data_IF_025416115469
#
_entry.id   IF_025416115469
#
_cell.length_a   1.000
_cell.length_b   1.000
_cell.length_c   1.000
_cell.angle_alpha   90.00
_cell.angle_beta   90.00
_cell.angle_gamma   90.00
#
_symmetry.space_group_name_H-M   'P 1'
#
loop_
_entity.id
_entity.type
_entity.pdbx_description
1 polymer ?
#
# COMPACT_ATOMS: atom_id res chain seq x y z
N UNK A 1 -54.90 -13.56 -21.37
CA UNK A 1 -54.74 -13.54 -19.72
C UNK A 1 -52.81 -13.87 -19.69
N UNK A 2 -52.02 -13.03 -19.27
CA UNK A 2 -50.51 -13.32 -18.93
C UNK A 2 -50.75 -14.34 -18.05
N UNK A 3 -50.16 -14.82 -18.31
CA UNK A 3 -49.56 -15.71 -16.77
C UNK A 3 -48.45 -15.04 -15.70
N UNK A 4 -49.04 -15.20 -14.52
CA UNK A 4 -47.65 -14.11 -13.17
C UNK A 4 -46.33 -15.27 -13.09
N UNK A 5 -45.69 -14.93 -13.44
CA UNK A 5 -44.15 -15.49 -12.47
C UNK A 5 -44.09 -15.83 -11.69
N UNK A 6 -43.87 -16.81 -10.99
CA UNK A 6 -43.72 -17.02 -9.42
C UNK A 6 -42.16 -16.19 -8.82
N UNK A 7 -43.00 -15.29 -8.25
CA UNK A 7 -41.63 -14.35 -7.42
C UNK A 7 -40.41 -15.42 -6.56
N UNK A 8 -39.49 -15.34 -6.77
CA UNK A 8 -38.70 -16.33 -5.78
C UNK A 8 -38.78 -16.00 -4.23
N UNK A 9 -39.01 -16.46 -3.76
CA UNK A 9 -39.61 -16.66 -2.42
C UNK A 9 -37.89 -15.61 -1.55
N UNK A 10 -37.82 -15.40 -0.68
CA UNK A 10 -36.43 -15.27 0.28
C UNK A 10 -35.48 -16.33 0.44
N UNK A 11 -34.39 -16.44 0.22
CA UNK A 11 -33.17 -17.37 0.11
C UNK A 11 -33.22 -17.82 1.67
N UNK A 12 -33.89 -18.92 1.78
CA UNK A 12 -33.60 -19.77 3.20
C UNK A 12 -32.43 -20.40 3.63
N UNK A 13 -30.93 -19.91 3.49
CA UNK A 13 -30.40 -20.14 3.61
C UNK A 13 -29.31 -19.90 4.82
N UNK A 14 -28.76 -20.51 5.90
CA UNK A 14 -28.56 -20.17 7.10
C UNK A 14 -27.43 -18.67 6.56
N UNK A 15 -27.59 -17.75 7.73
CA UNK A 15 -26.65 -16.17 7.44
C UNK A 15 -25.17 -16.72 7.13
N UNK A 16 -24.42 -15.94 6.14
CA UNK A 16 -22.88 -16.10 6.01
C UNK A 16 -22.65 -15.76 7.75
N UNK A 17 -21.60 -16.70 8.09
CA UNK A 17 -20.78 -16.02 9.57
C UNK A 17 -20.42 -14.73 9.42
N UNK A 18 -20.36 -14.32 10.65
CA UNK A 18 -20.35 -13.15 11.12
C UNK A 18 -18.76 -12.41 10.50
N UNK A 19 -17.69 -13.14 10.28
CA UNK A 19 -16.50 -12.48 9.00
C UNK A 19 -16.92 -12.19 7.96
N UNK A 20 -17.34 -12.90 7.12
CA UNK A 20 -18.20 -12.73 6.02
C UNK A 20 -18.69 -11.17 5.58
N UNK A 21 -19.82 -10.65 6.50
CA UNK A 21 -20.26 -9.79 6.50
C UNK A 21 -19.34 -8.55 6.73
N UNK A 22 -18.44 -8.71 7.81
CA UNK A 22 -17.60 -7.66 8.25
C UNK A 22 -16.86 -7.56 6.34
N UNK A 23 -16.21 -8.16 6.18
CA UNK A 23 -15.52 -7.98 4.93
C UNK A 23 -16.74 -7.19 4.05
N UNK A 24 -17.56 -7.79 3.87
CA UNK A 24 -18.28 -7.44 2.30
C UNK A 24 -18.53 -5.82 2.78
N UNK A 25 -18.99 -5.63 4.16
CA UNK A 25 -18.76 -3.76 4.34
C UNK A 25 -17.60 -3.11 4.47
N UNK A 26 -16.87 -4.00 4.15
CA UNK A 26 -15.28 -3.29 3.87
C UNK A 26 -15.12 -2.89 2.40
N UNK A 27 -15.33 -3.98 2.08
CA UNK A 27 -15.56 -3.98 0.58
C UNK A 27 -16.68 -2.87 -0.23
N UNK A 28 -17.71 -2.72 0.25
CA UNK A 28 -18.72 -2.01 -0.06
C UNK A 28 -18.42 -0.65 0.19
N UNK A 29 -17.87 -0.18 1.37
CA UNK A 29 -17.17 1.19 1.49
C UNK A 29 -16.05 1.71 0.55
N UNK A 30 -15.09 0.35 0.42
CA UNK A 30 -13.98 0.82 -0.06
C UNK A 30 -14.63 1.16 -1.83
N UNK A 31 -15.66 -0.10 -2.39
CA UNK A 31 -15.89 0.35 -3.65
C UNK A 31 -16.49 1.62 -3.88
N UNK A 32 -17.40 1.91 -2.59
CA UNK A 32 -18.52 3.26 -3.08
C UNK A 32 -17.29 4.29 -3.18
N UNK A 33 -15.82 4.27 -2.00
CA UNK A 33 -14.99 5.56 -2.11
C UNK A 33 -14.74 5.59 -3.53
N UNK A 34 -13.70 4.38 -4.02
CA UNK A 34 -13.13 4.48 -5.24
C UNK A 34 -14.51 5.01 -6.16
N UNK A 35 -15.75 4.83 -6.07
CA UNK A 35 -16.80 5.69 -7.48
C UNK A 35 -16.69 7.00 -7.35
N UNK A 36 -16.59 7.54 -6.15
CA UNK A 36 -17.13 8.86 -5.63
C UNK A 36 -15.80 9.32 -5.96
N UNK A 37 -14.28 8.83 -6.05
CA UNK A 37 -13.72 9.92 -6.09
C UNK A 37 -13.06 9.97 -8.21
N UNK A 38 -13.90 9.09 -8.70
CA UNK A 38 -14.12 8.72 -10.26
C UNK A 38 -15.10 9.91 -10.55
N UNK A 39 -15.94 9.74 -9.91
CA UNK A 39 -17.42 10.64 -10.09
C UNK A 39 -16.90 12.32 -9.99
N UNK A 40 -15.86 12.36 -9.05
CA UNK A 40 -15.39 14.21 -8.12
C UNK A 40 -14.03 14.89 -9.05
N UNK A 41 -13.11 14.01 -9.38
CA UNK A 41 -12.16 14.21 -9.87
C UNK A 41 -12.10 13.74 -11.45
N UNK A 42 -11.27 14.88 -12.07
CA UNK A 42 -10.73 14.32 -13.28
C UNK A 42 -9.57 13.69 -13.72
N UNK A 43 -8.83 13.88 -12.51
CA UNK A 43 -7.42 13.23 -13.02
C UNK A 43 -7.28 11.98 -11.95
N UNK A 44 -7.79 11.19 -11.14
CA UNK A 44 -7.24 10.05 -10.54
C UNK A 44 -6.29 9.34 -10.85
N UNK A 45 -5.57 8.82 -10.10
CA UNK A 45 -4.66 8.41 -10.13
C UNK A 45 -4.29 6.82 -8.78
N UNK A 46 -4.00 5.67 -8.99
CA UNK A 46 -3.71 4.83 -7.87
C UNK A 46 -2.39 4.30 -8.01
N UNK A 47 -1.79 4.89 -6.36
CA UNK A 47 -0.68 4.36 -6.42
C UNK A 47 -0.63 2.52 -6.10
N UNK A 48 0.29 2.23 -6.86
CA UNK A 48 0.76 0.19 -6.65
C UNK A 48 1.85 0.55 -6.10
N UNK A 49 2.28 0.24 -4.74
CA UNK A 49 3.67 -0.16 -4.29
C UNK A 49 3.72 -1.23 -4.50
N UNK A 50 2.61 -2.15 -5.27
CA UNK A 50 2.70 -3.94 -5.07
C UNK A 50 2.57 -4.44 -3.90
N UNK A 51 2.75 -3.71 -2.53
CA UNK A 51 2.16 -4.46 -1.31
C UNK A 51 1.01 -5.05 -1.24
N UNK A 52 0.12 -5.84 -0.37
CA UNK A 52 -0.67 -6.52 0.00
C UNK A 52 -1.79 -5.75 -0.15
N UNK A 53 -1.42 -4.01 0.30
CA UNK A 53 -2.50 -2.86 0.66
C UNK A 53 -2.70 -2.82 -0.85
N UNK A 54 -1.97 -2.79 -1.96
CA UNK A 54 -2.51 -1.99 -2.73
C UNK A 54 -3.16 -3.15 -4.15
N UNK A 55 -2.60 -4.56 -3.86
CA UNK A 55 -3.23 -5.64 -4.27
C UNK A 55 -5.26 -5.48 -3.90
N UNK A 56 -4.73 -5.58 -2.73
CA UNK A 56 -6.23 -5.62 -1.92
C UNK A 56 -7.02 -4.47 -3.61
N UNK A 57 -6.79 -3.05 -2.97
CA UNK A 57 -6.90 -1.70 -3.50
C UNK A 57 -6.85 -2.11 -5.39
N UNK A 58 -6.47 -2.53 -6.00
CA UNK A 58 -6.55 -2.86 -7.68
C UNK A 58 -7.09 -4.13 -7.65
N UNK A 59 -7.48 -5.03 -6.90
CA UNK A 59 -8.88 -6.02 -7.00
C UNK A 59 -10.21 -4.90 -6.68
N UNK A 60 -10.14 -4.45 -5.83
CA UNK A 60 -11.44 -3.63 -5.24
C UNK A 60 -11.57 -2.94 -6.93
N UNK A 61 -10.30 -2.10 -6.63
CA UNK A 61 -10.88 -1.50 -8.38
C UNK A 61 -11.30 -1.80 -9.74
N UNK A 62 -10.88 -3.22 -9.67
CA UNK A 62 -11.54 -3.93 -10.49
C UNK A 62 -13.23 -4.57 -10.47
N UNK A 63 -13.57 -4.57 -9.27
CA UNK A 63 -15.10 -4.83 -8.66
C UNK A 63 -15.73 -3.46 -9.02
N UNK A 64 -14.93 -2.43 -8.78
CA UNK A 64 -15.98 -1.61 -8.62
C UNK A 64 -16.51 -0.57 -10.13
N UNK A 65 -15.43 -0.94 -11.04
CA UNK A 65 -16.17 -0.58 -12.19
C UNK A 65 -16.09 -1.76 -13.33
N UNK A 66 -16.31 -2.94 -13.28
CA UNK A 66 -17.10 -4.19 -13.95
C UNK A 66 -18.26 -3.81 -14.63
N UNK A 67 -18.50 -4.03 -15.61
CA UNK A 67 -17.22 -5.12 -16.58
C UNK A 67 -16.10 -3.94 -17.37
N UNK A 68 -16.16 -2.85 -17.06
CA UNK A 68 -15.79 -1.37 -17.70
C UNK A 68 -13.97 -1.90 -17.08
N UNK A 69 -13.32 -1.23 -17.85
CA UNK A 69 -12.22 -0.99 -17.53
C UNK A 69 -11.48 -0.23 -15.97
N UNK A 70 -11.15 -0.21 -15.49
CA UNK A 70 -10.68 0.62 -14.51
C UNK A 70 -9.82 2.06 -15.55
N UNK A 71 -10.81 3.40 -14.72
CA UNK A 71 -10.62 4.66 -15.46
C UNK A 71 -9.47 5.53 -14.98
N UNK A 72 -8.39 4.97 -14.65
CA UNK A 72 -7.38 5.74 -14.04
C UNK A 72 -6.20 4.95 -13.90
N UNK A 73 -4.96 5.54 -14.32
CA UNK A 73 -3.79 4.69 -14.36
C UNK A 73 -3.09 4.09 -13.15
N UNK A 74 -2.45 2.86 -12.70
CA UNK A 74 -1.42 2.99 -11.91
C UNK A 74 -0.41 3.65 -11.96
N UNK A 75 -0.16 4.18 -10.72
CA UNK A 75 1.52 4.52 -10.62
C UNK A 75 2.58 3.93 -9.14
N UNK A 76 3.78 3.54 -10.53
CA UNK A 76 4.49 3.18 -9.17
C UNK A 76 5.82 4.25 -9.50
N UNK A 77 5.92 4.56 -7.96
CA UNK A 77 7.37 5.09 -7.70
C UNK A 77 8.78 3.71 -7.40
N UNK A 78 9.44 4.23 -8.42
CA UNK A 78 10.59 3.23 -8.99
C UNK A 78 11.79 3.73 -8.36
N UNK A 79 12.25 3.44 -7.00
CA UNK A 79 13.46 4.03 -6.39
C UNK A 79 15.04 3.11 -6.97
N UNK A 80 14.83 2.51 -7.34
CA UNK A 80 15.83 1.04 -7.95
C UNK A 80 16.40 0.30 -6.82
N UNK A 81 15.79 0.19 -6.27
CA UNK A 81 16.35 -0.59 -4.80
C UNK A 81 15.30 -1.55 -4.67
N UNK A 82 14.16 -1.55 -5.54
CA UNK A 82 13.12 -2.71 -5.06
C UNK A 82 13.85 -4.28 -5.55
N UNK A 83 13.45 -5.37 -4.67
CA UNK A 83 13.18 -6.53 -5.03
C UNK A 83 12.42 -6.94 -6.62
N UNK A 84 13.44 -7.75 -6.85
CA UNK A 84 13.25 -8.57 -8.81
C UNK A 84 11.70 -8.56 -8.41
N UNK A 85 11.73 -9.66 -7.59
CA UNK A 85 10.12 -10.12 -7.42
C UNK A 85 9.13 -9.18 -7.58
N UNK A 86 9.38 -8.15 -7.17
CA UNK A 86 8.15 -7.01 -7.09
C UNK A 86 8.16 -6.45 -8.51
N UNK A 87 9.27 -6.36 -9.49
CA UNK A 87 9.31 -5.32 -10.64
C UNK A 87 8.61 -6.41 -11.49
N UNK A 88 8.95 -8.05 -11.40
CA UNK A 88 8.11 -9.11 -12.36
C UNK A 88 6.63 -8.70 -11.90
N UNK A 89 6.58 -8.95 -11.03
CA UNK A 89 5.25 -9.12 -10.00
C UNK A 89 4.15 -7.83 -10.43
N UNK A 90 5.06 -6.48 -10.23
CA UNK A 90 4.04 -5.18 -10.69
C UNK A 90 4.16 -5.33 -12.42
N UNK A 91 4.51 -5.71 -13.57
CA UNK A 91 4.46 -5.50 -14.52
C UNK A 91 3.76 -6.86 -15.21
N UNK A 92 3.73 -7.82 -14.33
CA UNK A 92 2.78 -9.08 -14.81
C UNK A 92 1.12 -8.76 -14.22
N UNK A 93 0.89 -8.08 -12.99
CA UNK A 93 -0.18 -7.40 -13.01
C UNK A 93 -0.98 -6.68 -13.46
N UNK A 94 -0.33 -5.41 -13.38
CA UNK A 94 -0.74 -4.70 -14.73
C UNK A 94 -1.48 -4.73 -15.86
N UNK A 95 -0.59 -5.61 -16.58
CA UNK A 95 -0.67 -6.45 -17.59
C UNK A 95 -2.12 -7.18 -17.42
N UNK A 96 -2.21 -8.17 -17.12
CA UNK A 96 -3.14 -9.09 -16.65
C UNK A 96 -4.32 -8.17 -16.29
N UNK A 97 -4.81 -7.49 -15.27
CA UNK A 97 -5.95 -6.21 -15.03
C UNK A 97 -6.19 -4.91 -16.14
N UNK A 98 -5.10 -5.47 -17.63
CA UNK A 98 -5.32 -4.70 -18.12
C UNK A 98 -5.03 -3.38 -18.18
N UNK A 99 -4.89 -2.53 -16.78
CA UNK A 99 -4.51 -1.31 -16.33
C UNK A 99 -2.88 -0.40 -16.77
N UNK A 100 -2.93 0.72 -17.42
CA UNK A 100 -2.08 1.31 -17.63
C UNK A 100 -0.96 1.80 -16.71
N UNK A 101 0.34 1.39 -16.84
CA UNK A 101 1.32 1.82 -15.69
C UNK A 101 1.79 2.77 -16.10
N UNK A 102 2.17 3.80 -15.12
CA UNK A 102 3.06 4.58 -15.10
C UNK A 102 4.22 4.41 -13.58
N UNK A 103 5.61 4.33 -14.64
CA UNK A 103 6.66 3.97 -13.43
C UNK A 103 7.29 5.52 -13.50
N UNK A 104 7.71 5.66 -12.49
CA UNK A 104 8.24 7.30 -12.48
C UNK A 104 9.36 7.07 -11.89
N UNK A 105 11.00 7.54 -11.73
CA UNK A 105 11.76 7.91 -10.71
C UNK A 105 12.51 9.24 -10.82
N UNK A 106 13.21 9.60 -10.04
CA UNK A 106 14.22 10.50 -9.65
C UNK A 106 15.39 10.59 -10.47
N UNK A 107 15.70 10.87 -11.79
CA UNK A 107 16.51 10.52 -12.58
C UNK A 107 17.63 11.17 -12.14
N UNK A 108 17.35 12.19 -11.66
CA UNK A 108 18.78 13.21 -11.14
C UNK A 108 19.38 12.84 -9.53
N UNK A 109 18.75 12.16 -8.87
CA UNK A 109 19.07 11.35 -7.75
C UNK A 109 19.63 10.45 -7.79
N UNK A 110 19.15 9.65 -8.82
CA UNK A 110 19.89 7.97 -9.33
C UNK A 110 21.20 8.82 -9.58
N UNK A 111 21.01 9.49 -10.72
CA UNK A 111 22.31 10.01 -11.56
C UNK A 111 24.08 10.33 -10.29
N UNK A 112 23.06 11.11 -9.61
CA UNK A 112 24.06 11.29 -7.99
C UNK A 112 24.49 10.11 -7.17
N UNK A 113 23.76 8.64 -7.72
CA UNK A 113 24.27 7.61 -6.88
C UNK A 113 23.70 7.91 -5.28
N UNK A 114 22.68 8.64 -5.23
CA UNK A 114 21.50 8.38 -3.67
C UNK A 114 21.73 6.93 -3.38
N UNK A 115 21.97 6.67 -2.30
CA UNK A 115 21.58 5.22 -1.79
C UNK A 115 21.51 5.24 -0.21
N UNK A 116 21.23 4.27 0.75
CA UNK A 116 20.76 4.33 2.25
C UNK A 116 21.84 4.29 2.38
N UNK A 117 22.90 3.95 2.54
CA UNK A 117 24.38 3.77 3.13
C UNK A 117 25.70 4.90 2.67
N UNK A 118 25.00 5.98 1.52
CA UNK A 118 26.13 7.10 1.12
C UNK A 118 25.69 8.61 1.87
N UNK A 119 24.03 8.77 1.86
CA UNK A 119 23.30 9.74 2.34
C UNK A 119 22.25 9.70 3.87
N UNK A 120 22.35 8.02 4.00
CA UNK A 120 21.27 7.73 5.24
C UNK A 120 20.17 8.00 4.46
N UNK A 121 19.13 6.72 5.54
CA UNK A 121 17.71 6.19 5.04
C UNK A 121 16.71 7.12 4.66
N UNK A 122 16.82 8.20 5.60
CA UNK A 122 15.92 9.32 5.31
C UNK A 122 15.73 10.32 4.49
N UNK A 123 17.65 10.56 3.96
CA UNK A 123 17.36 11.35 2.72
C UNK A 123 17.46 11.12 1.25
N UNK A 124 18.03 9.86 1.28
CA UNK A 124 17.43 8.46 0.19
C UNK A 124 15.90 8.35 0.32
N UNK A 125 15.22 8.33 1.01
CA UNK A 125 13.67 8.25 1.02
C UNK A 125 13.00 9.59 0.56
N UNK A 126 13.71 10.56 0.71
CA UNK A 126 13.43 12.16 0.59
C UNK A 126 13.34 12.05 -0.70
N UNK A 127 14.46 11.95 -1.44
CA UNK A 127 15.14 12.00 -2.93
C UNK A 127 14.12 10.89 -3.52
N UNK A 128 14.56 9.71 -3.56
CA UNK A 128 13.96 8.75 -4.21
C UNK A 128 12.20 8.10 -4.28
N UNK A 129 11.53 8.76 -2.85
CA UNK A 129 9.81 8.35 -3.03
C UNK A 129 9.38 9.85 -2.97
N UNK A 130 10.01 10.31 -1.77
CA UNK A 130 8.62 11.58 -1.90
C UNK A 130 8.84 12.90 -3.14
N UNK A 131 10.48 13.22 -2.96
CA UNK A 131 10.54 13.81 -4.24
C UNK A 131 9.43 13.46 -6.00
N UNK A 132 10.50 12.06 -6.08
CA UNK A 132 10.03 11.31 -7.13
C UNK A 132 8.39 11.22 -7.29
N UNK A 133 7.68 11.25 -6.09
CA UNK A 133 5.66 11.42 -5.65
C UNK A 133 5.73 12.70 -6.40
N UNK A 134 5.82 13.97 -5.77
CA UNK A 134 5.16 14.93 -6.24
C UNK A 134 5.51 15.25 -7.63
N UNK A 135 6.70 14.98 -8.09
CA UNK A 135 7.10 15.17 -9.04
C UNK A 135 6.12 14.54 -10.18
N UNK A 136 5.91 13.16 -10.18
CA UNK A 136 5.34 12.48 -10.86
C UNK A 136 3.31 13.04 -10.48
N UNK A 137 3.77 13.18 -9.62
CA UNK A 137 1.63 13.65 -9.28
C UNK A 137 1.37 15.33 -10.08
N UNK A 138 2.36 16.31 -10.08
CA UNK A 138 2.45 17.39 -10.89
C UNK A 138 2.73 17.01 -12.19
N UNK A 139 3.73 16.48 -12.78
CA UNK A 139 3.88 16.23 -14.37
C UNK A 139 2.30 15.26 -14.63
N UNK A 140 1.60 14.29 -13.60
CA UNK A 140 0.53 13.64 -14.67
C UNK A 140 -0.54 14.99 -14.12
N UNK A 141 -0.69 15.97 -13.77
CA UNK A 141 -1.52 16.93 -12.84
C UNK A 141 -2.54 15.82 -12.48
N UNK A 142 -2.10 15.29 -11.48
CA UNK A 142 -3.66 14.22 -10.77
C UNK A 142 -3.90 14.99 -9.88
N UNK A 143 -5.63 15.00 -9.52
CA UNK A 143 -5.81 15.81 -8.67
C UNK A 143 -6.55 15.35 -7.18
N UNK A 144 -6.11 13.41 -8.14
CA UNK A 144 -6.80 12.44 -6.63
C UNK A 144 -5.93 11.70 -6.27
N UNK A 145 -5.05 11.10 -5.51
CA UNK A 145 -4.53 9.79 -5.56
C UNK A 145 -4.56 8.84 -4.83
N UNK A 146 -5.11 7.80 -4.62
CA UNK A 146 -5.32 6.58 -3.94
C UNK A 146 -4.17 5.99 -3.42
N UNK A 147 -4.13 5.62 -2.21
CA UNK A 147 -3.45 5.28 -1.16
C UNK A 147 -3.38 4.09 -0.01
N UNK A 148 -2.98 2.60 -0.38
CA UNK A 148 -3.57 1.58 0.77
C UNK A 148 -3.88 2.06 2.14
N UNK A 149 -3.42 3.09 2.67
CA UNK A 149 -2.80 3.47 4.17
C UNK A 149 -4.20 3.11 4.74
N UNK A 150 -3.88 2.60 6.17
CA UNK A 150 -4.83 2.24 7.26
C UNK A 150 -4.87 2.86 8.38
N UNK A 151 -5.60 2.98 8.99
CA UNK A 151 -5.91 4.31 10.49
C UNK A 151 -4.90 2.98 11.49
N UNK A 152 -4.68 1.58 11.06
CA UNK A 152 -4.53 1.08 11.67
C UNK A 152 -2.96 0.54 12.11
N UNK A 153 -2.53 0.82 11.17
CA UNK A 153 -0.80 0.69 10.56
C UNK A 153 0.17 1.79 11.45
N UNK A 154 -0.52 2.77 12.23
CA UNK A 154 0.25 3.75 13.32
C UNK A 154 -0.50 4.98 13.87
N UNK A 155 -0.17 5.40 14.82
CA UNK A 155 -0.52 6.39 15.41
C UNK A 155 -0.93 7.73 14.41
N UNK A 156 0.33 8.23 13.40
CA UNK A 156 0.15 9.56 12.31
C UNK A 156 -0.98 8.92 11.39
N UNK A 157 -1.32 7.63 11.10
CA UNK A 157 -2.36 6.87 10.11
C UNK A 157 -3.87 7.26 10.84
N UNK A 158 -3.50 7.44 11.99
CA UNK A 158 -5.22 7.33 12.80
C UNK A 158 -5.93 8.49 12.72
N UNK A 159 -4.98 9.64 12.18
CA UNK A 159 -4.94 10.96 12.21
C UNK A 159 -5.63 11.59 11.07
N UNK A 160 -5.83 10.69 9.81
CA UNK A 160 -5.95 10.45 8.60
C UNK A 160 -7.34 10.59 8.04
N UNK A 161 -7.76 11.75 7.03
CA UNK A 161 -8.83 11.39 6.90
C UNK A 161 -8.97 10.58 5.77
N UNK A 162 -10.01 9.77 5.27
CA UNK A 162 -10.58 9.13 3.79
C UNK A 162 -10.16 10.12 2.90
N UNK A 163 -10.95 11.40 2.43
CA UNK A 163 -10.44 11.90 1.83
C UNK A 163 -9.21 13.49 2.55
N UNK A 164 -8.24 13.29 1.94
CA UNK A 164 -6.86 13.58 2.76
C UNK A 164 -6.07 14.68 2.37
N UNK A 165 -7.05 16.08 2.37
CA UNK A 165 -6.50 17.34 1.64
C UNK A 165 -4.75 17.78 1.74
N UNK A 166 -4.38 18.25 0.61
CA UNK A 166 -2.90 18.52 0.13
C UNK A 166 -3.18 19.54 -0.38
N UNK A 167 -2.35 20.77 0.16
CA UNK A 167 -1.82 22.04 -0.20
C UNK A 167 -1.61 22.09 -1.47
N UNK A 168 -1.24 23.17 -2.18
CA UNK A 168 -0.28 23.88 -3.48
C UNK A 168 1.19 22.80 -3.17
N UNK A 169 1.45 22.54 -2.14
CA UNK A 169 2.94 22.11 -2.15
C UNK A 169 2.55 20.67 -1.83
N UNK A 170 1.53 19.72 -1.82
CA UNK A 170 1.12 18.70 -1.51
C UNK A 170 1.28 18.19 -0.01
N UNK A 171 1.61 18.98 0.94
CA UNK A 171 1.58 19.24 1.82
C UNK A 171 0.46 18.52 2.99
N UNK A 172 0.41 17.84 3.98
CA UNK A 172 -0.25 17.13 4.95
C UNK A 172 -0.51 18.29 6.41
N UNK A 173 -1.73 19.08 6.47
CA UNK A 173 -2.14 20.11 7.87
C UNK A 173 -2.95 19.39 8.33
N UNK A 174 -3.07 18.83 9.81
CA UNK A 174 -4.27 18.37 10.24
C UNK A 174 -5.46 19.48 10.65
N UNK A 175 -5.02 20.68 10.91
CA UNK A 175 -5.61 21.75 10.84
C UNK A 175 -6.67 21.85 10.05
N UNK A 176 -6.16 21.85 8.56
CA UNK A 176 -7.02 22.06 7.22
C UNK A 176 -7.70 20.70 7.15
N UNK A 177 -8.00 19.56 7.45
CA UNK A 177 -8.28 18.62 7.17
C UNK A 177 -9.95 18.48 7.53
N UNK A 178 -10.72 18.20 6.56
CA UNK A 178 -12.50 17.92 6.77
C UNK A 178 -12.78 17.73 7.78
N UNK A 179 -14.39 17.26 8.26
CA UNK A 179 -14.59 16.46 9.03
C UNK A 179 -15.22 15.64 7.65
N UNK A 180 -15.18 14.45 8.11
CA UNK A 180 -16.20 13.06 7.51
C UNK A 180 -17.64 13.00 8.43
N UNK A 181 -18.05 13.91 8.97
CA UNK A 181 -19.31 13.42 9.88
C UNK A 181 -20.28 12.91 8.66
N UNK A 182 -20.94 12.00 9.47
CA UNK A 182 -21.87 10.93 8.95
C UNK A 182 -21.25 10.23 7.60
N UNK A 183 -20.36 10.14 7.23
CA UNK A 183 -19.70 9.23 6.07
C UNK A 183 -20.08 10.18 4.90
N UNK A 184 -19.54 11.82 5.22
CA UNK A 184 -19.51 12.57 3.73
C UNK A 184 -18.69 12.49 3.40
N UNK A 185 -18.09 12.57 2.35
CA UNK A 185 -16.63 12.57 2.24
C UNK A 185 -16.93 14.24 0.91
N UNK A 186 -15.60 15.03 1.06
CA UNK A 186 -15.40 16.41 1.11
C UNK A 186 -14.52 16.47 -0.06
N UNK A 187 -14.76 16.15 -1.12
CA UNK A 187 -14.37 16.51 -2.48
C UNK A 187 -13.70 17.85 -2.90
N UNK A 188 -14.01 18.79 -2.43
CA UNK A 188 -13.86 20.33 -3.08
C UNK A 188 -12.19 20.91 -2.91
N UNK A 189 -11.80 20.78 -3.91
CA UNK A 189 -10.56 21.34 -4.25
C UNK A 189 -10.59 22.77 -4.34
N UNK A 190 -9.56 23.55 -4.22
CA UNK A 190 -9.00 25.08 -4.48
C UNK A 190 -8.19 24.84 -5.65
N UNK A 191 -7.83 25.56 -6.45
CA UNK A 191 -6.45 25.67 -7.70
C UNK A 191 -5.22 25.18 -7.06
N UNK A 192 -4.66 24.04 -7.58
CA UNK A 192 -3.48 23.48 -6.96
C UNK A 192 -3.35 23.11 -5.76
N UNK A 193 -4.65 22.58 -5.34
CA UNK A 193 -5.00 22.12 -4.15
C UNK A 193 -5.29 20.34 -4.71
N UNK A 194 -4.63 19.20 -4.16
CA UNK A 194 -5.00 17.65 -4.63
C UNK A 194 -5.41 16.97 -3.17
N UNK A 195 -5.82 15.79 -3.23
CA UNK A 195 -6.77 15.10 -2.16
C UNK A 195 -5.76 13.65 -2.17
N UNK A 196 -5.29 12.78 -1.12
CA UNK A 196 -5.28 11.62 -1.07
C UNK A 196 -6.22 10.87 -0.49
N UNK A 197 -6.50 9.49 -1.08
CA UNK A 197 -7.41 8.73 -0.83
C UNK A 197 -7.31 7.65 -0.34
N UNK A 198 -7.97 6.97 0.63
CA UNK A 198 -7.73 5.99 1.91
C UNK A 198 -9.06 5.00 1.51
N UNK A 199 -9.14 4.16 0.73
CA UNK A 199 -10.44 3.37 0.66
C UNK A 199 -10.06 2.03 1.60
N UNK A 200 -8.78 2.00 1.70
CA UNK A 200 -8.73 1.08 2.74
C UNK A 200 -8.26 1.40 4.53
N UNK A 201 -8.46 2.47 4.60
CA UNK A 201 -8.78 3.65 6.16
C UNK A 201 -9.37 2.99 7.55
N UNK A 202 -10.21 2.04 7.00
CA UNK A 202 -10.80 1.46 8.05
C UNK A 202 -10.99 -0.06 8.54
N UNK A 203 -9.92 -0.47 7.22
CA UNK A 203 -9.02 -1.60 7.20
C UNK A 203 -8.27 -2.17 8.23
N UNK A 204 -8.04 -3.64 9.05
CA UNK A 204 -7.04 -3.92 9.72
C UNK A 204 -5.99 -4.13 8.52
N UNK A 205 -5.28 -4.81 9.32
CA UNK A 205 -4.16 -5.83 8.88
C UNK A 205 -4.67 -7.21 8.34
N UNK A 206 -5.16 -7.57 9.64
CA UNK A 206 -6.04 -9.13 9.38
C UNK A 206 -7.39 -8.97 8.27
N UNK A 207 -7.71 -7.95 8.27
CA UNK A 207 -9.26 -7.68 7.46
C UNK A 207 -8.20 -7.90 5.94
N UNK A 208 -6.91 -6.98 5.89
CA UNK A 208 -6.51 -7.30 4.68
C UNK A 208 -6.07 -8.73 3.93
N UNK A 209 -5.53 -9.32 4.38
CA UNK A 209 -5.04 -10.79 4.43
C UNK A 209 -6.14 -11.57 4.55
N UNK A 210 -7.24 -11.61 5.43
CA UNK A 210 -8.49 -12.62 5.12
C UNK A 210 -9.24 -12.27 3.59
N UNK A 211 -9.35 -11.21 3.47
CA UNK A 211 -9.71 -10.52 2.16
C UNK A 211 -9.10 -11.21 0.65
N UNK A 212 -7.65 -10.97 1.32
CA UNK A 212 -6.83 -11.70 -0.09
C UNK A 212 -7.26 -13.22 -0.37
N UNK A 213 -7.58 -13.89 1.04
CA UNK A 213 -7.85 -15.42 1.22
C UNK A 213 -8.84 -15.53 0.37
N UNK A 214 -9.76 -15.01 0.76
CA UNK A 214 -11.27 -15.09 0.67
C UNK A 214 -11.61 -14.94 -1.25
N UNK A 215 -10.82 -13.78 -2.28
CA UNK A 215 -11.05 -13.65 -2.84
C UNK A 215 -9.56 -14.08 -4.35
N UNK A 216 -8.76 -14.98 -3.43
CA UNK A 216 -7.75 -14.92 -4.17
C UNK A 216 -6.91 -14.27 -4.91
N UNK A 217 -6.35 -13.22 -4.14
CA UNK A 217 -5.70 -12.48 -4.63
C UNK A 217 -4.22 -12.61 -4.90
N UNK A 218 -3.70 -12.77 -6.19
CA UNK A 218 -2.07 -12.83 -6.08
C UNK A 218 -1.21 -11.57 -5.18
N UNK A 219 -0.59 -11.95 -4.78
CA UNK A 219 0.14 -11.45 -4.13
C UNK A 219 1.77 -11.28 -4.23
N UNK A 220 2.89 -10.72 -4.06
CA UNK A 220 4.64 -10.89 -4.10
C UNK A 220 4.94 -11.95 -3.31
N UNK A 221 5.72 -13.43 -3.40
CA UNK A 221 5.93 -14.42 -2.88
C UNK A 221 7.10 -13.82 -2.09
N UNK A 222 7.40 -12.83 -1.79
CA UNK A 222 7.95 -12.21 -0.76
C UNK A 222 7.46 -12.48 0.48
N UNK A 223 6.29 -12.34 0.52
CA UNK A 223 5.21 -12.78 1.82
C UNK A 223 5.46 -14.04 2.26
N UNK A 224 5.56 -14.70 1.61
CA UNK A 224 5.77 -16.69 1.68
C UNK A 224 7.08 -16.19 2.42
N UNK A 225 7.27 -17.63 3.54
CA UNK A 225 8.44 -17.94 3.88
C UNK A 225 9.13 -18.79 3.17
N UNK A 226 10.52 -18.98 3.02
CA UNK A 226 11.23 -19.44 2.58
C UNK A 226 12.69 -18.96 2.56
N UNK A 227 13.59 -20.61 2.60
CA UNK A 227 15.20 -20.48 3.07
C UNK A 227 15.51 -19.27 1.74
N UNK A 228 16.47 -17.73 2.42
CA UNK A 228 17.23 -17.04 1.98
C UNK A 228 18.31 -16.96 2.51
N UNK A 229 18.87 -16.03 1.23
CA UNK A 229 20.35 -15.76 1.90
C UNK A 229 19.98 -14.25 2.41
N UNK A 230 20.69 -14.63 4.36
CA UNK A 230 20.48 -13.23 4.69
C UNK A 230 21.62 -12.69 5.60
N UNK A 231 21.68 -11.35 5.89
CA UNK A 231 22.63 -10.61 6.71
C UNK A 231 21.40 -10.37 7.81
N UNK A 232 22.18 -11.22 9.19
CA UNK A 232 21.24 -10.88 10.83
C UNK A 232 22.24 -9.98 11.17
N UNK A 233 21.23 -9.20 11.75
CA UNK A 233 21.75 -7.53 12.69
C UNK A 233 21.43 -7.56 13.87
N UNK A 234 21.58 -8.44 14.77
CA UNK A 234 20.38 -8.25 16.07
C UNK A 234 19.13 -8.60 15.50
N UNK A 235 17.90 -8.09 15.81
CA UNK A 235 16.60 -8.49 15.47
C UNK A 235 16.23 -8.52 14.02
N UNK A 236 17.06 -7.51 13.31
CA UNK A 236 16.68 -7.51 11.98
C UNK A 236 17.47 -8.36 10.99
N UNK A 237 16.48 -8.77 10.07
CA UNK A 237 17.28 -9.57 9.11
C UNK A 237 16.99 -8.81 7.52
N UNK A 238 18.13 -8.53 7.45
CA UNK A 238 18.38 -8.06 6.07
C UNK A 238 18.04 -9.13 4.26
N UNK A 239 17.36 -9.17 3.98
CA UNK A 239 18.00 -10.12 1.93
C UNK A 239 18.57 -8.86 1.50
N UNK A 240 19.95 -9.19 1.38
CA UNK A 240 20.09 -8.19 0.10
C UNK A 240 20.42 -8.67 -1.59
N UNK A 241 19.84 -8.25 -2.19
CA UNK A 241 19.43 -7.94 -3.55
C UNK A 241 20.67 -7.17 -4.46
N UNK A 242 20.99 -5.77 -3.50
CA UNK A 242 21.91 -5.17 -4.01
C UNK A 242 23.17 -5.20 -3.36
N UNK A 243 24.45 -5.32 -4.52
CA UNK A 243 25.96 -5.71 -3.98
C UNK A 243 26.48 -4.52 -2.64
N UNK A 244 25.96 -3.30 -3.56
CA UNK A 244 26.46 -2.29 -2.32
C UNK A 244 25.70 -2.62 -0.74
N UNK A 245 25.32 -3.30 -0.50
CA UNK A 245 24.65 -3.89 1.25
C UNK A 245 26.21 -3.93 1.85
N UNK A 246 26.68 -3.00 2.50
CA UNK A 246 27.73 -3.59 3.25
C UNK A 246 27.67 -4.62 4.28
N UNK A 247 28.49 -5.38 4.28
CA UNK A 247 28.31 -6.47 5.34
C UNK A 247 29.73 -5.96 6.01
N UNK A 248 29.28 -6.04 7.84
CA UNK A 248 29.84 -5.51 8.68
C UNK A 248 31.14 -6.85 9.02
N UNK A 249 32.07 -5.88 9.92
CA UNK A 249 32.98 -6.88 10.35
C UNK A 249 32.73 -8.15 11.30
N UNK A 250 32.50 -9.37 10.67
CA UNK A 250 32.23 -10.49 12.06
C UNK A 250 30.72 -11.19 11.51
N UNK A 251 29.87 -10.15 10.20
CA UNK A 251 28.83 -10.61 9.57
C UNK A 251 29.15 -11.51 8.45
N UNK A 252 28.11 -12.54 8.24
CA UNK A 252 27.98 -13.73 7.42
C UNK A 252 27.06 -13.29 6.75
N UNK A 253 26.53 -13.84 5.45
CA UNK A 253 25.71 -14.33 4.68
C UNK A 253 25.37 -15.59 5.36
N UNK A 254 24.10 -15.83 5.36
CA UNK A 254 23.71 -17.36 5.87
C UNK A 254 22.21 -17.28 5.84
N UNK A 255 21.83 -18.64 5.35
CA UNK A 255 20.89 -19.23 5.01
C UNK A 255 19.55 -18.89 6.14
N UNK A 256 18.35 -18.15 5.53
CA UNK A 256 17.58 -18.16 6.90
C UNK A 256 15.84 -18.47 6.36
N UNK A 257 14.95 -19.21 7.57
CA UNK A 257 13.85 -19.07 6.57
C UNK A 257 12.90 -18.08 7.16
N UNK A 258 12.92 -17.23 6.40
CA UNK A 258 11.95 -15.96 6.55
C UNK A 258 11.25 -15.33 5.42
N UNK A 259 10.39 -14.65 6.07
CA UNK A 259 9.21 -13.87 4.94
C UNK A 259 9.42 -12.37 5.09
N UNK A 260 8.81 -11.30 4.07
CA UNK A 260 8.61 -10.52 4.26
C UNK A 260 7.54 -10.07 5.26
N UNK A 261 7.16 -9.36 6.48
CA UNK A 261 5.72 -8.80 6.62
C UNK A 261 5.27 -7.24 5.85
N UNK A 262 6.48 -6.86 6.07
CA UNK A 262 5.61 -5.23 4.74
C UNK A 262 6.83 -5.39 3.37
N UNK A 263 6.71 -4.82 2.34
CA UNK A 263 7.66 -4.32 1.32
C UNK A 263 7.87 -2.72 1.01
N UNK A 264 9.21 -2.74 1.01
CA UNK A 264 9.95 -1.49 0.36
C UNK A 264 11.23 -1.44 -0.55
N UNK A 265 12.39 -0.86 0.25
CA UNK A 265 13.28 -0.82 -0.71
C UNK A 265 14.16 -1.99 0.08
N UNK A 266 14.82 -3.25 -0.84
CA UNK A 266 15.47 -4.31 -0.55
C UNK A 266 16.40 -3.40 0.77
N UNK A 267 17.46 -2.48 0.69
CA UNK A 267 18.50 -2.62 1.85
C UNK A 267 17.51 -1.87 3.54
N UNK A 268 16.69 -1.18 3.12
CA UNK A 268 15.79 -0.74 4.08
C UNK A 268 14.44 -1.89 4.57
N UNK A 269 14.46 -3.03 4.09
CA UNK A 269 13.28 -3.41 4.59
C UNK A 269 13.62 -5.08 5.17
N UNK A 270 12.89 -4.76 6.84
CA UNK A 270 13.78 -6.02 7.55
C UNK A 270 12.62 -7.23 7.17
N UNK A 271 13.52 -8.30 6.84
CA UNK A 271 12.19 -9.97 6.89
C UNK A 271 12.51 -10.26 8.22
N UNK A 272 11.47 -11.16 8.67
CA UNK A 272 10.91 -11.85 10.03
C UNK A 272 11.48 -13.44 9.86
N UNK A 273 11.44 -13.89 11.14
CA UNK A 273 11.67 -15.10 10.80
C UNK A 273 10.49 -16.22 10.81
N UNK A 274 10.05 -16.48 10.16
CA UNK A 274 8.62 -17.09 10.41
C UNK A 274 8.91 -18.80 9.00
N UNK A 275 7.54 -19.52 9.53
CA UNK A 275 6.87 -20.54 9.00
C UNK A 275 5.92 -20.82 7.74
N UNK A 276 5.43 -19.44 8.26
CA UNK A 276 4.29 -19.24 7.29
C UNK A 276 4.33 -18.77 5.80
N UNK A 277 4.39 -20.18 5.45
CA UNK A 277 4.62 -20.27 3.44
C UNK A 277 3.07 -20.29 2.74
N UNK A 278 2.06 -19.94 3.51
CA UNK A 278 0.72 -19.70 2.54
C UNK A 278 -0.27 -18.98 3.38
N UNK A 279 -1.41 -18.52 2.99
CA UNK A 279 -1.80 -17.40 3.34
C UNK A 279 -2.57 -17.57 4.76
N UNK A 280 -3.38 -18.85 4.93
CA UNK A 280 -3.62 -19.21 6.35
C UNK A 280 -2.61 -18.95 7.96
N UNK A 281 -1.47 -19.59 7.39
CA UNK A 281 -0.26 -19.11 8.37
C UNK A 281 -0.58 -18.10 8.76
N UNK A 282 -0.03 -17.36 7.11
CA UNK A 282 0.36 -15.89 7.50
C UNK A 282 -1.06 -15.02 8.39
N UNK A 283 -2.07 -16.02 8.65
CA UNK A 283 -3.19 -14.91 9.23
C UNK A 283 -3.07 -15.97 10.99
N UNK A 284 -2.76 -17.06 10.89
CA UNK A 284 -2.93 -17.81 11.84
C UNK A 284 -1.57 -16.93 12.79
N UNK A 285 -0.35 -16.77 12.29
CA UNK A 285 0.73 -16.27 13.01
C UNK A 285 0.56 -14.45 12.78
N UNK A 286 -0.48 -13.35 12.25
CA UNK A 286 -0.93 -12.32 13.09
C UNK A 286 -1.74 -12.14 13.74
N UNK A 287 -3.09 -13.40 13.85
CA UNK A 287 -3.28 -13.25 15.05
C UNK A 287 -2.73 -13.50 16.50
N UNK A 288 -1.82 -14.27 16.32
CA UNK A 288 -1.02 -14.75 17.83
C UNK A 288 0.38 -13.92 17.95
N UNK A 289 0.10 -12.42 16.91
CA UNK A 289 1.70 -11.66 16.94
C UNK A 289 0.85 -10.80 17.68
N UNK A 290 1.40 -9.22 18.76
CA UNK A 290 0.57 -8.53 19.42
C UNK A 290 1.73 -7.01 18.91
N UNK A 291 2.40 -7.17 17.88
CA UNK A 291 2.60 -5.95 17.41
C UNK A 291 2.64 -5.92 16.15
N UNK A 292 2.75 -4.51 15.91
CA UNK A 292 2.49 -3.92 14.59
C UNK A 292 3.25 -3.98 13.41
N UNK A 293 2.74 -3.96 12.43
CA UNK A 293 3.40 -4.35 10.87
C UNK A 293 4.82 -3.31 10.65
N UNK A 294 4.92 -2.63 11.24
CA UNK A 294 5.69 -1.35 10.93
C UNK A 294 7.19 -1.33 12.03
N UNK A 295 6.95 -2.35 12.87
CA UNK A 295 8.26 -2.22 13.90
C UNK A 295 9.55 -2.49 13.75
N UNK A 296 9.41 -3.27 12.36
CA UNK A 296 10.50 -3.86 11.37
C UNK A 296 11.03 -3.14 10.58
N UNK A 297 10.54 -1.47 10.07
CA UNK A 297 11.14 -1.17 9.19
C UNK A 297 12.28 0.00 9.87
N UNK A 298 13.52 -0.60 9.23
CA UNK A 298 14.59 0.19 9.56
C UNK A 298 14.44 1.84 10.30
N UNK A 299 13.66 2.31 8.43
CA UNK A 299 13.38 3.90 8.80
C UNK A 299 12.72 4.61 9.61
N UNK A 300 11.49 3.60 10.73
CA UNK A 300 10.47 3.90 11.75
C UNK A 300 10.92 3.65 12.88
N UNK A 301 12.54 3.57 12.90
CA UNK A 301 13.06 3.58 14.34
C UNK A 301 14.45 5.20 14.34
N UNK A 302 14.11 5.60 13.23
CA UNK A 302 15.09 6.84 13.71
C UNK A 302 14.46 7.68 14.67
N UNK A 303 13.21 7.87 14.24
CA UNK A 303 12.71 8.83 15.06
C UNK A 303 11.23 8.73 15.46
N UNK A 304 10.78 9.08 16.81
CA UNK A 304 9.32 9.33 17.08
C UNK A 304 8.33 10.29 16.31
N UNK A 305 7.42 9.93 15.63
CA UNK A 305 6.46 10.81 14.72
C UNK A 305 7.07 11.27 13.95
N UNK A 306 8.24 10.28 13.08
CA UNK A 306 9.14 10.65 11.74
C UNK A 306 7.92 10.54 10.26
N UNK A 307 6.81 9.67 10.87
CA UNK A 307 5.74 9.61 9.31
C UNK A 307 4.98 10.76 9.33
N UNK A 308 4.47 11.78 10.57
CA UNK A 308 4.19 12.61 10.64
C UNK A 308 4.60 13.71 10.04
N UNK A 309 6.13 13.90 10.43
CA UNK A 309 7.32 15.03 9.20
C UNK A 309 6.88 14.59 7.81
N UNK A 310 6.83 13.29 7.48
CA UNK A 310 7.01 12.91 5.80
C UNK A 310 5.62 13.37 5.19
N UNK A 311 4.73 13.06 5.98
CA UNK A 311 3.22 13.68 5.36
C UNK A 311 3.91 15.29 5.21
N UNK A 312 3.79 15.84 6.43
CA UNK A 312 3.76 17.63 5.82
C UNK A 312 5.19 17.31 4.77
N UNK A 313 5.92 16.71 4.62
CA UNK A 313 6.84 16.96 3.42
C UNK A 313 5.97 16.54 1.99
N UNK A 314 5.22 16.00 2.37
CA UNK A 314 4.23 15.53 0.89
C UNK A 314 4.35 13.81 0.92
N UNK A 315 4.71 12.90 1.90
CA UNK A 315 4.69 11.60 1.07
C UNK A 315 3.28 11.08 1.86
N UNK A 316 3.19 10.07 1.26
CA UNK A 316 1.78 9.33 1.71
C UNK A 316 1.68 8.66 2.94
#
# INVERSE_FOLDING_TARGET
MPTAQPVAGPATGPPPPPQLDHLRRLEAESIHILREVVAEFERPVMMYSVGKDSSVMLRLAQKAFYPAPIPFPLLHIDTTYKFKEMIEFRDRMAAEVGAKLIVHTNKEAIADGTQPFKVGTQRCCQLLKTTALLDALAEGQFDAAFGGARRDEERSRAKERIFSLRDTHGQWDPKRQRPELWSLLNSRLNPGESIRVFPLSNWTEIDVWQYIHAEDIPVVPLYFAREREALVRGESIIVPEQSFVPILPGEKRQMVKCRMRSLGCSPCTGAILSDADTIPKIIAELVAARNSERQLRIIDHDQDGSMEVKKRAGYF
#
